data_IF_943726722692
#
_entry.id   IF_943726722692
#
_cell.length_a   1.000
_cell.length_b   1.000
_cell.length_c   1.000
_cell.angle_alpha   90.00
_cell.angle_beta   90.00
_cell.angle_gamma   90.00
#
_symmetry.space_group_name_H-M   'P 1'
#
loop_
_entity.id
_entity.type
_entity.pdbx_description
1 polymer ?
#
# COMPACT_ATOMS: atom_id res chain seq x y z
N UNK A 1 18.78 -12.27 -5.42
CA UNK A 1 18.48 -13.80 -5.63
C UNK A 1 17.24 -13.84 -6.51
N UNK A 2 17.87 -13.96 -8.11
CA UNK A 2 16.45 -14.28 -8.85
C UNK A 2 16.69 -16.05 -8.19
N UNK A 3 15.51 -16.29 -8.68
CA UNK A 3 15.06 -17.61 -8.59
C UNK A 3 15.38 -18.38 -10.29
N UNK A 4 16.44 -19.20 -10.57
CA UNK A 4 16.80 -19.45 -11.73
C UNK A 4 15.55 -19.92 -12.56
N UNK A 5 14.79 -19.58 -12.74
CA UNK A 5 13.45 -20.14 -13.60
C UNK A 5 12.99 -19.08 -14.63
N UNK A 6 12.46 -19.12 -15.43
CA UNK A 6 12.04 -18.08 -16.64
C UNK A 6 10.34 -17.88 -16.86
N UNK A 7 10.00 -17.09 -16.83
CA UNK A 7 8.63 -16.68 -16.64
C UNK A 7 8.09 -16.54 -18.19
N UNK A 8 6.68 -17.40 -17.99
CA UNK A 8 6.15 -17.23 -19.61
C UNK A 8 5.16 -16.03 -19.54
N UNK A 9 5.69 -15.29 -21.22
CA UNK A 9 4.54 -14.21 -21.37
C UNK A 9 3.49 -14.68 -20.96
N UNK A 10 2.61 -15.41 -20.84
CA UNK A 10 1.21 -15.86 -20.54
C UNK A 10 1.10 -15.93 -18.74
N UNK A 11 2.26 -15.91 -18.13
CA UNK A 11 2.41 -16.12 -17.17
C UNK A 11 2.05 -14.47 -16.72
N UNK A 12 2.67 -13.74 -17.13
CA UNK A 12 3.29 -12.42 -16.71
C UNK A 12 1.88 -11.58 -17.35
N UNK A 13 0.89 -12.23 -18.16
CA UNK A 13 -0.25 -11.16 -18.50
C UNK A 13 -1.38 -11.75 -17.40
N UNK A 14 -1.41 -12.86 -17.32
CA UNK A 14 -2.39 -13.52 -15.92
C UNK A 14 -2.28 -12.46 -14.65
N UNK A 15 -0.85 -12.48 -14.49
CA UNK A 15 -0.79 -11.89 -13.41
C UNK A 15 -0.93 -10.94 -13.42
N UNK A 16 -1.02 -9.73 -14.59
CA UNK A 16 -1.05 -8.25 -14.83
C UNK A 16 -2.67 -7.70 -14.65
N UNK A 17 -3.39 -9.22 -15.13
CA UNK A 17 -4.65 -9.15 -15.12
C UNK A 17 -5.62 -9.09 -13.86
N UNK A 18 -4.79 -10.08 -12.79
CA UNK A 18 -5.03 -10.14 -11.47
C UNK A 18 -4.61 -8.82 -10.67
N UNK A 19 -3.81 -8.36 -10.94
CA UNK A 19 -2.92 -7.12 -10.61
C UNK A 19 -4.24 -5.68 -10.95
N UNK A 20 -4.63 -5.75 -12.14
CA UNK A 20 -5.75 -4.50 -12.09
C UNK A 20 -6.61 -4.66 -11.92
N UNK A 21 -7.12 -5.91 -11.56
CA UNK A 21 -8.56 -6.29 -10.56
C UNK A 21 -7.97 -5.70 -9.24
N UNK A 22 -6.97 -6.24 -8.56
CA UNK A 22 -6.35 -6.13 -7.06
C UNK A 22 -6.27 -4.43 -6.71
N UNK A 23 -5.93 -3.58 -7.81
CA UNK A 23 -5.85 -2.21 -7.75
C UNK A 23 -7.49 -1.94 -7.77
N UNK A 24 -8.27 -2.26 -8.74
CA UNK A 24 -9.82 -1.33 -8.77
C UNK A 24 -10.18 -2.01 -6.91
N UNK A 25 -10.05 -3.06 -6.44
CA UNK A 25 -10.64 -3.29 -5.15
C UNK A 25 -10.19 -2.52 -4.37
N UNK A 26 -8.96 -2.36 -4.19
CA UNK A 26 -7.96 -1.44 -3.20
C UNK A 26 -8.45 0.32 -3.23
N UNK A 27 -8.36 0.63 -4.14
CA UNK A 27 -9.28 1.78 -4.58
C UNK A 27 -10.45 2.27 -4.07
N UNK A 28 -11.30 1.06 -4.52
CA UNK A 28 -12.74 1.66 -4.07
C UNK A 28 -12.65 1.24 -2.44
N UNK A 29 -11.95 0.33 -1.52
CA UNK A 29 -11.74 0.49 0.05
C UNK A 29 -10.88 1.29 0.41
N UNK A 30 -10.21 1.73 0.02
CA UNK A 30 -9.21 3.59 0.48
C UNK A 30 -10.65 4.63 0.26
N UNK A 31 -11.14 4.32 -1.22
CA UNK A 31 -12.24 5.54 -0.51
C UNK A 31 -13.03 5.49 0.33
N UNK A 32 -13.68 3.88 0.50
CA UNK A 32 -14.87 3.97 1.40
C UNK A 32 -14.47 4.37 2.86
N UNK A 33 -13.71 3.89 2.90
CA UNK A 33 -12.09 4.17 4.33
C UNK A 33 -12.48 5.76 4.79
N UNK A 34 -11.94 6.25 3.97
CA UNK A 34 -11.86 7.93 4.04
C UNK A 34 -13.31 8.42 4.20
N UNK A 35 -13.95 8.44 3.32
CA UNK A 35 -15.68 8.13 3.44
C UNK A 35 -15.84 8.00 4.48
N UNK A 36 -15.94 7.25 5.36
CA UNK A 36 -16.36 6.60 6.66
C UNK A 36 -15.28 7.44 7.77
N UNK A 37 -14.52 8.16 7.56
CA UNK A 37 -14.00 9.18 8.44
C UNK A 37 -13.76 10.48 7.89
N UNK A 38 -14.92 10.65 7.05
CA UNK A 38 -15.75 12.08 6.76
C UNK A 38 -14.67 12.49 5.84
N UNK A 39 -13.73 12.07 5.43
CA UNK A 39 -12.22 12.83 4.83
C UNK A 39 -12.63 12.43 3.48
N UNK A 40 -12.08 13.52 2.47
CA UNK A 40 -12.12 13.68 1.22
C UNK A 40 -10.57 13.12 0.01
N UNK A 41 -9.49 13.33 1.57
CA UNK A 41 -8.01 13.00 1.26
C UNK A 41 -7.56 11.08 2.07
N UNK A 42 -6.91 10.70 1.00
CA UNK A 42 -6.52 9.50 1.66
C UNK A 42 -5.66 9.74 2.71
N UNK A 43 -5.61 8.83 4.05
CA UNK A 43 -4.36 8.98 4.94
C UNK A 43 -3.93 7.47 5.11
N UNK A 44 -3.00 7.23 5.99
CA UNK A 44 -2.11 6.17 6.03
C UNK A 44 -2.53 5.08 6.75
N UNK A 45 -3.81 5.55 7.60
CA UNK A 45 -4.20 4.69 8.42
C UNK A 45 -5.59 3.94 7.81
N UNK A 46 -5.76 4.34 6.44
CA UNK A 46 -6.59 4.00 5.07
C UNK A 46 -6.05 2.65 4.76
N UNK A 47 -4.76 3.20 4.29
CA UNK A 47 -3.32 1.98 4.02
C UNK A 47 -3.69 1.17 4.69
N UNK A 48 -3.33 1.41 6.01
CA UNK A 48 -3.18 0.58 7.04
C UNK A 48 -4.09 -0.32 6.91
N UNK A 49 -5.23 -0.11 7.09
CA UNK A 49 -6.52 -0.68 7.45
C UNK A 49 -7.23 -1.71 5.88
N UNK A 50 -6.66 -1.08 4.52
CA UNK A 50 -6.37 -2.02 4.17
C UNK A 50 -5.32 -3.08 3.95
N UNK A 51 -4.32 -3.41 4.73
CA UNK A 51 -3.61 -4.26 4.67
C UNK A 51 -4.22 -5.23 5.96
N UNK A 52 -5.00 -5.08 6.45
CA UNK A 52 -5.63 -5.80 7.98
C UNK A 52 -6.01 -7.04 7.71
N UNK A 53 -6.12 -7.76 6.48
CA UNK A 53 -6.11 -9.22 5.78
C UNK A 53 -4.96 -10.05 6.54
N UNK A 54 -3.87 -9.12 6.21
CA UNK A 54 -2.83 -10.27 6.60
C UNK A 54 -1.86 -9.61 7.58
N UNK A 55 -1.73 -10.07 8.83
CA UNK A 55 -1.13 -9.34 9.73
C UNK A 55 0.15 -8.81 9.41
N UNK A 56 1.09 -9.83 9.25
CA UNK A 56 2.44 -9.80 8.45
C UNK A 56 2.29 -8.81 7.55
N UNK A 57 1.73 -8.33 6.81
CA UNK A 57 1.71 -7.59 5.70
C UNK A 57 0.92 -6.34 6.69
N UNK A 58 0.25 -6.08 6.99
CA UNK A 58 -0.33 -5.10 7.95
C UNK A 58 1.14 -4.16 8.77
N UNK A 59 1.89 -5.85 9.57
CA UNK A 59 3.05 -4.84 10.26
C UNK A 59 4.03 -4.06 9.65
N UNK A 60 4.41 -4.69 8.49
CA UNK A 60 5.30 -4.53 7.34
C UNK A 60 4.89 -2.82 6.99
N UNK A 61 3.95 -2.97 6.72
CA UNK A 61 2.96 -1.62 6.19
C UNK A 61 2.77 -0.49 7.32
N UNK A 62 2.69 -0.82 8.88
CA UNK A 62 2.93 -0.08 9.99
C UNK A 62 4.34 0.14 9.97
N UNK A 63 5.45 -0.57 10.29
CA UNK A 63 6.70 0.14 9.96
C UNK A 63 6.94 1.02 9.34
N UNK A 64 6.73 0.79 8.00
CA UNK A 64 7.16 1.73 6.69
C UNK A 64 6.56 2.63 6.76
N UNK A 65 5.17 3.22 7.28
CA UNK A 65 4.67 4.11 7.57
C UNK A 65 4.96 5.45 8.34
N UNK A 66 5.61 4.58 9.44
CA UNK A 66 6.53 5.03 10.90
C UNK A 66 7.94 5.54 10.23
N UNK A 67 8.50 4.78 9.57
CA UNK A 67 9.96 5.56 8.85
C UNK A 67 9.60 6.36 7.87
N UNK A 68 8.51 6.89 7.15
CA UNK A 68 8.42 7.81 6.11
C UNK A 68 7.54 9.12 7.41
N UNK A 69 6.72 9.19 8.02
CA UNK A 69 6.64 10.10 9.11
C UNK A 69 8.01 10.78 9.98
N UNK A 70 9.14 9.66 10.18
CA UNK A 70 10.45 10.34 11.00
C UNK A 70 11.33 11.04 10.10
N UNK A 71 10.96 10.56 8.47
CA UNK A 71 12.00 10.87 7.17
C UNK A 71 11.50 12.65 7.02
N UNK A 72 9.75 12.26 7.31
CA UNK A 72 9.52 14.18 7.00
C UNK A 72 9.57 14.93 7.82
N UNK A 73 9.19 14.56 9.56
CA UNK A 73 9.29 15.33 10.45
C UNK A 73 10.99 16.09 10.80
N UNK A 74 12.56 14.65 10.26
CA UNK A 74 13.46 15.13 10.30
C UNK A 74 13.66 16.40 8.84
N UNK A 75 13.56 16.17 7.41
CA UNK A 75 13.22 17.17 6.75
C UNK A 75 12.33 18.70 7.31
N UNK A 76 12.09 18.37 8.06
CA UNK A 76 11.18 19.61 8.60
C UNK A 76 11.67 20.65 9.45
N UNK A 77 12.41 19.65 10.05
CA UNK A 77 13.54 20.50 11.50
C UNK A 77 15.35 20.66 10.56
N UNK A 78 14.96 20.36 9.07
CA UNK A 78 16.29 20.71 8.39
C UNK A 78 16.05 21.97 7.78
N UNK A 79 14.99 22.72 7.95
CA UNK A 79 14.70 24.15 7.28
C UNK A 79 14.21 24.81 8.32
N UNK A 80 14.19 24.60 9.20
CA UNK A 80 13.90 25.20 10.40
C UNK A 80 15.00 25.67 10.73
#
# INVERSE_FOLDING_TARGET
>A
RTLGKEVSPDFTMSITDVLTSQIKHMAQDLEAFAKHAKRTVVSMEDVKLCARKNDTLHDAISELANTIAEEASSKRKKRQ
#
